data_IF_638038266554
#
_entry.id   IF_638038266554
#
_cell.length_a   1.000
_cell.length_b   1.000
_cell.length_c   1.000
_cell.angle_alpha   90.00
_cell.angle_beta   90.00
_cell.angle_gamma   90.00
#
_symmetry.space_group_name_H-M   'P 1'
#
loop_
_entity.id
_entity.type
_entity.pdbx_description
1 polymer ?
#
# COMPACT_ATOMS: atom_id res chain seq x y z
N UNK A 1 -7.20 23.76 -8.50
CA UNK A 1 -6.91 22.39 -8.02
C UNK A 1 -6.75 22.34 -9.69
N UNK A 2 -5.20 22.15 -10.35
CA UNK A 2 -5.32 21.82 -11.63
C UNK A 2 -4.62 20.67 -11.36
N UNK A 3 -5.03 19.48 -12.00
CA UNK A 3 -5.09 17.93 -11.78
C UNK A 3 -4.99 16.59 -10.46
N UNK A 4 -5.22 15.78 -11.16
CA UNK A 4 -5.67 14.88 -9.73
C UNK A 4 -4.34 14.60 -9.16
N UNK A 5 -2.79 14.33 -9.94
CA UNK A 5 -1.93 14.18 -9.41
C UNK A 5 -1.11 15.90 -8.21
N UNK A 6 -1.34 16.74 -8.64
CA UNK A 6 -0.81 17.69 -7.95
C UNK A 6 -1.52 17.53 -6.34
N UNK A 7 -3.10 17.09 -6.01
CA UNK A 7 -3.68 16.95 -5.01
C UNK A 7 -3.23 15.79 -4.63
N UNK A 8 -3.00 14.80 -4.73
CA UNK A 8 -2.19 13.53 -4.70
C UNK A 8 -0.28 13.98 -4.17
N UNK A 9 0.18 14.74 -4.78
CA UNK A 9 1.42 15.66 -3.62
C UNK A 9 0.99 16.25 -2.73
N UNK A 10 0.34 17.43 -2.81
CA UNK A 10 -0.12 17.92 -1.47
C UNK A 10 -0.24 16.75 -0.10
N UNK A 11 -1.06 15.72 -0.71
CA UNK A 11 -1.34 14.56 0.97
C UNK A 11 -0.08 13.96 1.07
N UNK A 12 0.63 13.67 0.16
CA UNK A 12 1.88 12.84 0.02
C UNK A 12 2.91 13.82 1.27
N UNK A 13 2.84 15.06 0.51
CA UNK A 13 4.05 15.79 1.56
C UNK A 13 3.53 15.87 2.78
N UNK A 14 1.89 16.32 3.34
CA UNK A 14 1.72 16.54 4.14
C UNK A 14 1.65 15.45 5.47
N UNK A 15 1.02 13.95 4.44
CA UNK A 15 1.20 12.56 5.37
C UNK A 15 2.41 12.18 5.65
N UNK A 16 3.32 12.78 4.98
CA UNK A 16 5.45 12.41 5.48
C UNK A 16 5.23 13.61 6.42
N UNK A 17 5.19 14.82 6.73
CA UNK A 17 5.24 15.49 8.12
C UNK A 17 4.54 15.03 8.95
N UNK A 18 3.34 14.84 9.21
CA UNK A 18 2.49 14.26 10.33
C UNK A 18 3.30 12.70 10.80
N UNK A 19 3.78 11.69 9.63
CA UNK A 19 4.65 10.59 10.28
C UNK A 19 5.73 10.97 10.76
N UNK A 20 6.19 12.16 10.39
CA UNK A 20 7.61 12.16 11.01
C UNK A 20 7.48 13.09 12.28
N UNK A 21 6.73 14.22 12.34
CA UNK A 21 6.44 15.14 13.61
C UNK A 21 4.84 15.44 13.91
N UNK A 22 3.90 14.57 14.05
CA UNK A 22 2.57 14.64 14.46
C UNK A 22 2.58 14.01 15.45
N UNK A 23 1.60 15.26 16.54
CA UNK A 23 1.08 15.64 17.76
C UNK A 23 -0.17 14.48 17.69
N UNK A 24 -0.46 13.91 19.18
CA UNK A 24 -0.02 13.92 20.32
C UNK A 24 1.07 12.41 20.25
N UNK A 25 1.49 11.65 19.08
CA UNK A 25 2.01 10.99 18.33
C UNK A 25 1.81 10.94 16.63
N UNK A 26 2.88 10.36 16.15
CA UNK A 26 3.08 10.77 14.66
C UNK A 26 2.06 9.82 13.82
N UNK A 27 1.66 8.46 14.83
CA UNK A 27 0.78 7.29 13.89
C UNK A 27 -0.84 7.41 14.37
N UNK A 28 -1.31 8.27 14.89
CA UNK A 28 -2.62 8.91 15.34
C UNK A 28 -2.83 9.89 14.40
N UNK A 29 -1.89 10.83 14.62
CA UNK A 29 -2.14 12.12 13.80
C UNK A 29 -1.84 11.52 12.47
N UNK A 30 -1.11 10.90 11.83
CA UNK A 30 -1.14 10.24 10.33
C UNK A 30 -2.90 9.59 10.21
N UNK A 31 -2.85 8.78 11.05
CA UNK A 31 -3.96 7.81 10.83
C UNK A 31 -5.24 9.00 10.50
N UNK A 32 -5.28 9.96 11.61
CA UNK A 32 -6.51 11.11 11.33
C UNK A 32 -6.19 12.07 9.91
N UNK A 33 -5.08 12.30 9.44
CA UNK A 33 -4.70 12.93 8.37
C UNK A 33 -5.61 12.04 6.82
N UNK A 34 -4.95 10.77 7.11
CA UNK A 34 -5.31 9.90 6.04
C UNK A 34 -6.76 9.91 5.68
N UNK A 35 -7.52 9.40 7.24
CA UNK A 35 -8.80 9.46 6.72
C UNK A 35 -9.24 10.87 6.10
N UNK A 36 -8.66 11.69 6.30
CA UNK A 36 -9.73 12.96 5.87
C UNK A 36 -9.40 12.85 4.74
N UNK A 37 -8.06 12.57 4.63
CA UNK A 37 -7.20 12.68 2.83
C UNK A 37 -8.48 11.49 1.83
N UNK A 38 -8.47 10.39 2.37
CA UNK A 38 -9.40 9.01 1.80
C UNK A 38 -11.01 9.91 1.10
N UNK A 39 -10.95 10.89 2.01
CA UNK A 39 -12.59 11.56 1.77
C UNK A 39 -12.80 12.72 0.50
N UNK A 40 -11.44 12.95 0.31
CA UNK A 40 -10.84 14.03 -1.01
C UNK A 40 -10.35 13.91 -2.06
N UNK A 41 -9.56 12.72 -1.94
CA UNK A 41 -9.10 11.68 -3.24
C UNK A 41 -8.59 11.03 -3.13
N UNK A 42 -8.52 10.11 -4.27
CA UNK A 42 -8.76 8.31 -4.74
C UNK A 42 -8.05 7.80 -4.04
N UNK A 43 -8.76 7.14 -3.24
CA UNK A 43 -8.34 6.30 -1.39
C UNK A 43 -7.40 5.17 -2.16
N UNK A 44 -7.72 4.57 -3.34
CA UNK A 44 -6.91 3.73 -3.36
C UNK A 44 -5.23 4.07 -3.59
N UNK A 45 -5.67 5.23 -4.38
CA UNK A 45 -4.01 6.21 -4.92
C UNK A 45 -3.24 6.10 -3.28
N UNK A 46 -3.99 6.71 -2.61
CA UNK A 46 -3.19 7.09 -1.17
C UNK A 46 -3.00 6.36 -1.20
N UNK A 47 -3.67 4.70 -0.21
CA UNK A 47 -3.30 3.94 0.44
C UNK A 47 -2.35 3.39 -0.07
N UNK A 48 -1.82 3.20 -1.33
CA UNK A 48 -0.34 3.01 -1.85
C UNK A 48 0.85 3.86 -1.78
N UNK A 49 0.41 5.07 -2.04
CA UNK A 49 1.26 6.35 -1.20
C UNK A 49 1.66 6.24 0.13
N UNK A 50 0.80 6.19 1.10
CA UNK A 50 0.84 5.88 2.72
C UNK A 50 1.64 4.66 2.68
N UNK A 51 1.81 3.22 2.24
CA UNK A 51 2.95 2.16 2.35
C UNK A 51 4.17 2.48 1.37
N UNK A 52 4.47 3.93 0.56
CA UNK A 52 5.34 3.74 0.35
C UNK A 52 6.10 4.54 1.47
N UNK A 53 5.14 5.34 2.12
CA UNK A 53 5.72 6.59 2.67
C UNK A 53 6.78 5.75 4.26
N UNK A 54 5.70 4.07 4.96
CA UNK A 54 5.96 3.30 5.33
C UNK A 54 7.07 2.74 5.04
N UNK A 55 7.41 2.21 4.23
CA UNK A 55 8.87 1.64 3.37
C UNK A 55 9.85 2.71 3.41
N UNK A 56 9.79 3.30 2.91
CA UNK A 56 10.67 4.55 3.25
C UNK A 56 11.10 4.51 4.75
N UNK A 57 10.23 4.64 5.65
CA UNK A 57 10.51 4.72 7.15
C UNK A 57 11.54 3.47 7.99
N UNK A 58 11.24 2.44 6.94
CA UNK A 58 12.09 1.08 7.50
C UNK A 58 11.10 0.47 8.86
N UNK A 59 12.07 0.34 9.57
CA UNK A 59 11.99 -0.63 11.19
C UNK A 59 11.04 0.00 11.94
N UNK A 60 11.16 1.91 11.92
CA UNK A 60 9.98 2.76 12.34
C UNK A 60 8.13 2.13 12.29
N UNK A 61 8.33 2.00 11.23
CA UNK A 61 6.53 1.90 10.38
C UNK A 61 6.70 0.31 9.96
N UNK A 62 7.31 -0.87 10.32
CA UNK A 62 7.06 -2.31 9.42
C UNK A 62 5.40 -3.12 10.13
N UNK A 63 5.72 -2.58 11.72
CA UNK A 63 4.06 -3.11 12.20
C UNK A 63 2.91 -2.12 11.32
N UNK A 64 2.92 -0.97 10.99
CA UNK A 64 2.06 0.07 10.73
C UNK A 64 1.51 -0.09 9.22
N UNK A 65 2.86 -0.56 8.36
CA UNK A 65 2.77 -1.08 6.79
C UNK A 65 2.40 -2.31 6.53
N UNK A 66 2.14 -3.39 7.66
CA UNK A 66 1.36 -4.88 7.64
C UNK A 66 -0.01 -4.57 7.77
N UNK A 67 -0.34 -3.58 8.99
CA UNK A 67 -1.42 -3.75 9.15
C UNK A 67 -2.17 -2.88 8.17
N UNK A 68 -1.77 -1.72 7.37
CA UNK A 68 -2.44 -1.23 6.21
C UNK A 68 -2.62 -2.27 5.33
N UNK A 69 -1.24 -3.13 4.67
CA UNK A 69 -1.44 -4.15 3.67
C UNK A 69 -2.74 -4.72 4.04
N UNK A 70 -2.89 -5.26 4.78
CA UNK A 70 -4.14 -6.09 5.60
C UNK A 70 -5.84 -5.24 5.69
N UNK A 71 -5.66 -3.98 5.48
CA UNK A 71 -6.74 -3.65 5.18
C UNK A 71 -6.60 -3.05 4.13
N UNK A 72 -5.63 -3.02 3.04
CA UNK A 72 -5.72 -2.70 1.69
C UNK A 72 -6.32 -4.22 0.87
N UNK A 73 -5.93 -5.16 1.78
CA UNK A 73 -6.26 -6.62 0.52
C UNK A 73 -7.59 -7.14 1.01
N UNK A 74 -8.39 -6.26 2.38
CA UNK A 74 -9.58 -6.54 2.47
C UNK A 74 -10.76 -5.71 2.43
N UNK A 75 -10.00 -4.36 1.84
CA UNK A 75 -10.80 -3.02 1.42
C UNK A 75 -10.79 -3.36 -0.26
N UNK A 76 -9.63 -4.08 -0.85
CA UNK A 76 -9.64 -3.60 -2.38
C UNK A 76 -9.35 -5.46 -2.72
N UNK A 77 -10.19 -6.02 -2.30
CA UNK A 77 -9.67 -7.51 -2.51
C UNK A 77 -10.24 -7.78 -4.19
N UNK A 78 -10.78 -7.28 -5.09
CA UNK A 78 -10.86 -7.32 -6.76
C UNK A 78 -9.93 -6.90 -7.35
N UNK A 79 -8.35 -6.06 -6.70
CA UNK A 79 -7.95 -4.95 -7.27
C UNK A 79 -6.31 -5.82 -7.54
N UNK A 80 -5.98 -6.69 -8.70
CA UNK A 80 -4.85 -7.18 -8.86
C UNK A 80 -3.81 -6.03 -8.38
N UNK A 81 -3.79 -4.96 -8.50
CA UNK A 81 -2.66 -4.13 -8.52
C UNK A 81 -2.55 -3.81 -6.94
N UNK A 82 -3.51 -4.12 -6.14
CA UNK A 82 -3.48 -3.97 -4.42
C UNK A 82 -2.39 -5.27 -4.26
N UNK A 83 -2.67 -6.44 -4.58
CA UNK A 83 -2.45 -7.80 -4.62
C UNK A 83 -0.50 -7.37 -4.90
N UNK A 84 -0.88 -7.41 -6.11
CA UNK A 84 0.82 -6.88 -6.22
C UNK A 84 1.51 -6.47 -5.43
N UNK A 85 0.80 -5.08 -5.09
CA UNK A 85 1.76 -4.17 -4.18
C UNK A 85 2.13 -4.58 -2.79
N UNK A 86 1.71 -5.71 -2.57
CA UNK A 86 1.50 -6.16 -1.14
C UNK A 86 2.68 -7.36 -1.23
N UNK A 87 2.46 -8.07 -2.60
CA UNK A 87 3.70 -9.10 -2.58
C UNK A 87 4.63 -8.19 -2.86
N UNK A 88 4.94 -7.47 -3.49
CA UNK A 88 6.56 -6.95 -3.36
C UNK A 88 6.99 -6.16 -2.54
N UNK A 89 6.00 -5.71 -1.77
CA UNK A 89 6.27 -5.48 0.01
C UNK A 89 7.06 -6.46 0.36
N UNK A 90 6.49 -7.43 0.47
CA UNK A 90 6.76 -9.06 1.14
C UNK A 90 7.82 -9.22 1.14
N UNK A 91 8.43 -9.42 -0.58
CA UNK A 91 9.49 -9.69 -1.42
C UNK A 91 10.53 -8.47 -0.80
N UNK A 92 10.51 -7.43 -1.05
CA UNK A 92 11.47 -6.35 -0.53
C UNK A 92 11.58 -6.56 1.03
N UNK A 93 10.63 -7.09 1.56
CA UNK A 93 11.02 -7.20 3.24
C UNK A 93 11.36 -8.72 3.40
N UNK A 94 12.18 -9.13 2.60
CA UNK A 94 12.62 -10.81 2.60
C UNK A 94 12.00 -11.77 3.20
N UNK A 95 9.80 -11.55 3.38
CA UNK A 95 9.46 -11.90 4.00
C UNK A 95 9.05 -13.37 2.57
N UNK A 96 9.13 -14.02 2.21
CA UNK A 96 8.73 -14.37 0.81
C UNK A 96 7.68 -15.79 1.26
N UNK A 97 7.87 -16.77 2.50
CA UNK A 97 6.32 -17.15 2.90
C UNK A 97 5.09 -16.35 3.06
N UNK A 98 5.29 -15.04 3.48
CA UNK A 98 4.15 -13.55 3.32
C UNK A 98 3.90 -13.50 2.13
N UNK A 99 4.40 -13.14 0.82
CA UNK A 99 4.80 -12.74 -0.08
C UNK A 99 3.62 -13.83 -0.77
N UNK A 100 4.11 -15.08 -0.70
CA UNK A 100 3.54 -16.07 -1.64
C UNK A 100 2.26 -16.58 -1.03
N UNK A 101 2.02 -16.59 0.43
CA UNK A 101 0.60 -16.59 1.20
C UNK A 101 0.08 -15.39 0.44
N UNK A 102 0.25 -14.18 0.44
CA UNK A 102 -0.63 -12.76 -0.51
C UNK A 102 -0.74 -13.07 -1.94
N UNK A 103 -0.10 -13.76 -2.36
CA UNK A 103 -0.49 -13.89 -3.77
C UNK A 103 -1.50 -14.85 -4.02
N UNK A 104 -1.24 -16.21 -3.37
CA UNK A 104 -2.14 -17.18 -3.12
C UNK A 104 -3.61 -16.80 -3.04
N UNK A 105 -3.97 -15.89 -1.83
CA UNK A 105 -4.84 -15.16 -1.63
C UNK A 105 -5.87 -14.22 -2.14
N UNK A 106 -4.68 -13.49 -2.73
CA UNK A 106 -5.22 -12.63 -4.45
C UNK A 106 -5.52 -13.17 -5.52
N UNK A 107 -5.33 -14.64 -5.80
CA UNK A 107 -5.50 -15.93 -6.46
C UNK A 107 -6.94 -16.06 -6.49
N UNK A 108 -7.12 -16.56 -5.22
CA UNK A 108 -8.34 -16.97 -4.78
C UNK A 108 -9.48 -15.78 -4.93
N UNK A 109 -9.31 -14.42 -4.47
CA UNK A 109 -9.86 -13.61 -4.58
C UNK A 109 -10.27 -12.31 -5.98
N UNK A 110 -9.41 -13.32 -7.25
CA UNK A 110 -9.65 -12.71 -8.49
C UNK A 110 -10.31 -13.16 -9.16
N UNK A 111 -11.62 -13.18 -10.39
CA UNK A 111 -11.62 -13.49 -11.24
C UNK A 111 -10.49 -14.41 -12.09
N UNK A 112 -10.95 -15.32 -12.13
CA UNK A 112 -9.82 -16.34 -13.18
C UNK A 112 -9.49 -15.78 -14.24
N UNK A 113 -9.96 -14.86 -15.16
CA UNK A 113 -9.23 -13.57 -16.12
C UNK A 113 -7.88 -13.17 -15.88
N UNK A 114 -7.80 -12.94 -14.60
CA UNK A 114 -6.53 -11.83 -14.32
C UNK A 114 -5.37 -12.72 -13.73
N UNK A 115 -5.90 -13.81 -13.71
CA UNK A 115 -4.69 -14.98 -12.87
C UNK A 115 -3.52 -15.27 -13.90
N UNK A 116 -3.38 -15.15 -15.07
CA UNK A 116 -2.26 -15.18 -16.16
C UNK A 116 -1.38 -13.79 -16.06
N UNK A 117 -2.26 -13.00 -15.69
CA UNK A 117 -1.67 -11.43 -15.74
C UNK A 117 -0.62 -11.27 -14.28
N UNK A 118 -1.54 -12.06 -13.11
CA UNK A 118 -0.96 -11.81 -11.75
C UNK A 118 0.41 -12.92 -11.86
N UNK A 119 -0.08 -14.07 -12.17
CA UNK A 119 1.50 -14.96 -12.56
C UNK A 119 2.38 -14.57 -13.14
N UNK A 120 1.95 -13.50 -14.25
CA UNK A 120 3.05 -13.25 -15.21
C UNK A 120 4.02 -12.51 -14.50
N UNK A 121 3.54 -11.38 -14.04
CA UNK A 121 3.80 -10.22 -13.24
C UNK A 121 4.83 -10.25 -12.01
N UNK A 122 4.18 -11.72 -11.21
CA UNK A 122 5.07 -12.52 -10.24
C UNK A 122 6.58 -12.63 -10.74
N UNK A 123 6.26 -13.26 -12.21
CA UNK A 123 7.50 -14.12 -12.56
C UNK A 123 8.87 -13.32 -12.97
N UNK A 124 8.34 -11.99 -13.64
CA UNK A 124 8.59 -11.22 -14.20
C UNK A 124 9.93 -10.32 -12.64
N UNK A 125 9.09 -10.44 -11.66
CA UNK A 125 10.37 -9.73 -10.76
C UNK A 125 11.16 -10.14 -10.04
N UNK A 126 11.65 -11.73 -10.42
CA UNK A 126 12.53 -12.45 -10.03
C UNK A 126 13.90 -12.57 -11.02
N UNK A 127 13.59 -11.63 -12.17
CA UNK A 127 14.75 -11.23 -12.86
C UNK A 127 15.12 -10.06 -12.88
N UNK A 128 15.78 -9.17 -11.85
CA UNK A 128 16.28 -8.08 -12.38
C UNK A 128 17.13 -8.12 -11.04
#
# INVERSE_FOLDING_TARGET
WRNEADKLAVWTAWLNLENLHGEPDPETATAELFAKACQRTDSKKLHVVLLGIYEDMGEARVNAAERLIGGMCKAFRGSCKIWLRAFEHYLRAGKGGKARATLDKGLASLPRRKHIKAILAAGGTTHH
#
